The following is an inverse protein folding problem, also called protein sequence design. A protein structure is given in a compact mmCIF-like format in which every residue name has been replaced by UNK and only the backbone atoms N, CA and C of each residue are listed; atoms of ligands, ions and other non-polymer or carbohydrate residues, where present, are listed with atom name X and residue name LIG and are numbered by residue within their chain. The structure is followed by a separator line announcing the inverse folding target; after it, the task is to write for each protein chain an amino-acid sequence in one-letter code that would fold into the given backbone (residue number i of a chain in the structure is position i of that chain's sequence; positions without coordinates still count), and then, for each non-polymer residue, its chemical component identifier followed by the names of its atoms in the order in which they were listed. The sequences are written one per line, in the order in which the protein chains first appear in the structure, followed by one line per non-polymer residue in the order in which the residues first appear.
data_IF_613389981252
#
_entry.id   IF_613389981252
#
_cell.length_a   1.000
_cell.length_b   1.000
_cell.length_c   1.000
_cell.angle_alpha   90.00
_cell.angle_beta   90.00
_cell.angle_gamma   90.00
#
_symmetry.space_group_name_H-M   'P 1'
#
loop_
_entity.id
_entity.type
_entity.pdbx_description
1 polymer ?
#
# COMPACT_ATOMS: atom_id res chain seq x y z
N UNK A 1 16.99 -27.74 28.37
CA UNK A 1 16.64 -26.55 28.23
C UNK A 1 16.87 -25.61 26.81
N UNK A 2 15.23 -25.91 26.14
CA UNK A 2 15.13 -26.11 25.00
C UNK A 2 14.92 -24.45 24.72
N UNK A 3 15.20 -23.01 24.08
CA UNK A 3 14.70 -22.33 23.92
C UNK A 3 13.54 -21.95 22.86
N UNK A 4 12.41 -21.72 22.81
CA UNK A 4 11.31 -21.20 22.07
C UNK A 4 11.73 -20.52 20.59
N UNK A 5 12.01 -20.92 19.58
CA UNK A 5 11.75 -19.99 18.46
C UNK A 5 10.65 -19.01 18.32
N UNK A 6 10.72 -17.73 18.36
CA UNK A 6 9.54 -16.80 17.91
C UNK A 6 9.87 -16.43 16.24
N UNK A 7 9.10 -17.45 15.64
CA UNK A 7 8.62 -16.86 14.49
C UNK A 7 7.39 -16.21 14.54
N UNK A 8 6.77 -14.73 14.75
CA UNK A 8 5.13 -14.36 15.04
C UNK A 8 5.45 -13.28 13.40
N UNK A 9 5.40 -13.82 12.38
CA UNK A 9 4.61 -13.17 11.41
C UNK A 9 3.47 -12.36 11.74
N UNK A 10 3.30 -11.05 12.42
CA UNK A 10 2.08 -10.26 12.52
C UNK A 10 1.46 -10.38 11.01
N UNK A 11 0.66 -11.03 10.65
CA UNK A 11 -0.51 -11.05 9.70
C UNK A 11 -1.44 -9.61 10.33
N UNK A 12 -1.28 -8.53 9.62
CA UNK A 12 -2.34 -7.85 9.70
C UNK A 12 -3.41 -8.19 9.10
N UNK A 13 -4.74 -8.52 9.59
CA UNK A 13 -6.18 -8.64 8.65
C UNK A 13 -6.68 -7.39 8.42
N UNK A 14 -7.05 -6.95 7.04
CA UNK A 14 -7.84 -5.97 6.82
C UNK A 14 -9.65 -6.35 7.15
N UNK A 15 -10.20 -5.46 7.36
CA UNK A 15 -11.61 -5.47 7.36
C UNK A 15 -12.26 -4.64 5.79
N UNK A 16 -13.49 -4.86 5.52
CA UNK A 16 -14.12 -4.81 4.19
C UNK A 16 -13.91 -3.02 3.98
N UNK A 17 -13.98 -2.34 5.20
CA UNK A 17 -13.96 -1.00 5.52
C UNK A 17 -12.20 -0.27 5.73
N UNK A 18 -11.22 -1.70 5.27
CA UNK A 18 -10.05 -0.94 5.18
C UNK A 18 -9.11 -0.52 6.78
N UNK A 19 -10.15 -0.95 7.35
CA UNK A 19 -9.53 -0.90 8.80
C UNK A 19 -8.35 -2.61 9.49
N UNK A 20 -7.34 -1.68 9.74
CA UNK A 20 -6.61 -3.19 10.24
C UNK A 20 -6.84 -3.41 11.56
N UNK A 21 -6.83 -4.77 11.54
CA UNK A 21 -7.20 -5.55 13.60
C UNK A 21 -5.76 -5.89 13.69
N UNK A 22 -5.13 -5.91 14.41
CA UNK A 22 -4.27 -6.95 15.29
C UNK A 22 -4.57 -7.73 16.18
N UNK A 23 -5.37 -9.01 15.91
CA UNK A 23 -5.07 -9.82 17.01
C UNK A 23 -4.53 -10.88 16.77
N UNK A 24 -4.23 -11.92 17.42
CA UNK A 24 -4.03 -13.31 17.08
C UNK A 24 -5.66 -14.11 16.62
N UNK A 25 -5.24 -15.06 15.48
CA UNK A 25 -6.53 -15.67 15.22
C UNK A 25 -5.79 -16.96 15.13
N UNK A 26 -6.62 -17.87 16.03
CA UNK A 26 -7.21 -19.47 16.25
C UNK A 26 -8.23 -19.30 14.71
N UNK A 27 -7.58 -20.45 13.86
CA UNK A 27 -8.55 -21.06 12.82
C UNK A 27 -9.29 -21.76 13.69
N UNK A 28 -10.59 -22.16 13.50
CA UNK A 28 -11.45 -23.13 13.51
C UNK A 28 -12.88 -22.69 12.21
N UNK A 29 -12.54 -23.65 11.31
CA UNK A 29 -13.22 -23.64 9.84
C UNK A 29 -14.75 -23.42 10.02
N UNK A 30 -15.45 -22.32 10.02
CA UNK A 30 -16.87 -22.49 9.52
C UNK A 30 -17.43 -21.45 8.32
N UNK A 31 -18.26 -21.84 7.60
CA UNK A 31 -18.50 -21.33 6.36
C UNK A 31 -18.80 -19.85 6.66
N UNK A 32 -18.72 -18.79 6.10
CA UNK A 32 -18.41 -17.25 6.73
C UNK A 32 -20.27 -16.87 5.50
N UNK A 33 -21.45 -16.74 6.30
CA UNK A 33 -22.45 -16.78 5.98
C UNK A 33 -23.30 -15.35 5.48
N UNK A 34 -22.10 -15.47 4.20
CA UNK A 34 -22.80 -14.22 3.19
C UNK A 34 -23.40 -15.96 1.82
N UNK A 35 -22.83 -16.71 2.21
CA UNK A 35 -23.36 -18.28 1.14
C UNK A 35 -24.76 -18.74 0.75
N UNK A 36 -25.51 -17.15 1.21
CA UNK A 36 -27.47 -17.92 0.88
C UNK A 36 -27.81 -16.23 0.59
N UNK A 37 -27.07 -15.33 -1.25
CA UNK A 37 -27.68 -14.71 -1.81
C UNK A 37 -28.13 -15.39 -2.79
N UNK A 38 -29.09 -15.03 -3.78
CA UNK A 38 -30.03 -15.56 -5.05
C UNK A 38 -28.92 -15.22 -6.17
N UNK A 39 -28.85 -16.34 -7.02
CA UNK A 39 -27.48 -16.43 -7.69
C UNK A 39 -27.88 -16.18 -9.31
N UNK A 40 -28.86 -15.33 -9.12
CA UNK A 40 -29.46 -14.86 -10.42
C UNK A 40 -28.55 -13.38 -10.93
N UNK A 41 -28.49 -12.60 -10.29
CA UNK A 41 -27.85 -11.52 -10.78
C UNK A 41 -26.28 -11.61 -10.51
N UNK A 42 -25.71 -11.98 -9.85
CA UNK A 42 -23.97 -12.25 -9.85
C UNK A 42 -23.53 -13.17 -11.23
N UNK A 43 -24.43 -14.08 -11.87
CA UNK A 43 -24.03 -14.67 -13.07
C UNK A 43 -24.22 -13.94 -14.76
N UNK A 44 -24.99 -13.11 -14.55
CA UNK A 44 -24.82 -12.18 -15.77
C UNK A 44 -23.82 -10.89 -15.31
N UNK A 45 -23.30 -10.76 -14.35
CA UNK A 45 -21.89 -9.64 -14.15
C UNK A 45 -20.64 -10.32 -14.75
N UNK A 46 -20.94 -11.78 -13.97
CA UNK A 46 -20.14 -12.64 -13.87
C UNK A 46 -19.86 -13.19 -16.09
N UNK A 47 -20.33 -13.27 -16.49
CA UNK A 47 -20.64 -13.77 -17.44
C UNK A 47 -19.88 -12.57 -18.72
N UNK A 48 -20.60 -10.69 -18.85
CA UNK A 48 -19.96 -9.81 -19.37
C UNK A 48 -18.31 -9.76 -18.67
N UNK A 49 -17.64 -10.72 -17.67
CA UNK A 49 -16.56 -10.33 -17.35
C UNK A 49 -15.30 -11.41 -18.42
N UNK A 50 -16.29 -12.53 -18.42
CA UNK A 50 -15.64 -13.65 -19.56
C UNK A 50 -15.24 -13.17 -20.88
N UNK A 51 -15.22 -12.21 -21.44
CA UNK A 51 -15.23 -11.57 -22.77
C UNK A 51 -14.25 -10.82 -22.34
N UNK A 52 -13.87 -9.94 -21.39
CA UNK A 52 -13.12 -9.06 -22.12
C UNK A 52 -11.78 -9.34 -21.86
N UNK A 53 -10.62 -8.92 -22.87
CA UNK A 53 -9.61 -9.53 -23.67
C UNK A 53 -8.88 -8.45 -22.00
N UNK A 54 -8.05 -9.58 -21.51
CA UNK A 54 -6.67 -8.50 -20.58
C UNK A 54 -6.14 -7.59 -20.85
N UNK A 55 -6.49 -6.50 -20.24
CA UNK A 55 -6.01 -5.12 -20.08
C UNK A 55 -4.39 -4.92 -20.88
N UNK A 56 -4.02 -4.86 -22.06
CA UNK A 56 -3.02 -5.17 -22.55
C UNK A 56 -2.12 -3.86 -22.81
N UNK A 57 -2.88 -2.35 -23.52
CA UNK A 57 -2.71 -0.98 -23.17
C UNK A 57 -2.63 0.00 -22.34
N UNK A 58 -1.58 0.50 -22.53
CA UNK A 58 -1.33 1.78 -21.31
C UNK A 58 -2.19 2.36 -21.33
N UNK A 59 -3.23 2.61 -22.09
CA UNK A 59 -4.42 3.59 -22.25
C UNK A 59 -5.61 2.48 -21.14
N UNK A 60 -5.73 1.17 -21.44
CA UNK A 60 -6.31 0.44 -20.55
C UNK A 60 -6.27 0.07 -19.43
N UNK A 61 -4.51 0.36 -19.29
CA UNK A 61 -3.97 0.26 -17.53
C UNK A 61 -4.46 1.47 -16.55
N UNK A 62 -4.31 3.07 -18.02
CA UNK A 62 -4.65 4.31 -17.08
C UNK A 62 -6.48 4.26 -16.45
N UNK A 63 -7.40 3.95 -17.26
CA UNK A 63 -8.57 3.85 -16.70
C UNK A 63 -9.12 2.89 -16.11
N UNK A 64 -8.19 1.57 -15.73
CA UNK A 64 -8.41 0.96 -14.58
C UNK A 64 -8.05 1.34 -13.24
N UNK A 65 -6.72 1.83 -13.45
CA UNK A 65 -6.32 2.86 -12.38
C UNK A 65 -7.27 3.61 -11.61
N UNK A 66 -7.82 4.18 -13.01
CA UNK A 66 -9.26 5.25 -12.40
C UNK A 66 -9.86 5.07 -11.93
N UNK A 67 -10.45 4.03 -12.63
CA UNK A 67 -11.82 3.13 -12.22
C UNK A 67 -11.88 3.10 -10.61
N UNK A 68 -10.18 2.43 -10.21
CA UNK A 68 -9.90 1.73 -8.55
C UNK A 68 -9.97 2.40 -7.96
N UNK A 69 -9.63 3.85 -8.22
CA UNK A 69 -9.18 5.07 -7.56
C UNK A 69 -10.67 5.84 -7.03
N UNK A 70 -11.09 5.63 -8.20
CA UNK A 70 -12.88 6.36 -7.89
C UNK A 70 -13.67 5.40 -6.98
N UNK A 71 -13.40 3.79 -7.32
CA UNK A 71 -14.12 3.41 -5.97
C UNK A 71 -13.71 3.23 -4.60
N UNK A 72 -12.53 3.62 -4.59
CA UNK A 72 -11.78 4.02 -3.18
C UNK A 72 -11.90 5.22 -2.67
N UNK A 73 -12.33 6.25 -3.46
CA UNK A 73 -12.46 7.90 -3.40
C UNK A 73 -12.95 8.34 -2.13
N UNK A 74 -13.72 7.07 -1.92
CA UNK A 74 -14.46 7.87 0.05
C UNK A 74 -14.26 7.20 1.07
N UNK A 75 -13.30 6.45 0.91
CA UNK A 75 -12.63 6.55 1.75
C UNK A 75 -11.79 7.19 3.24
N UNK A 76 -12.40 6.89 4.36
CA UNK A 76 -12.03 8.18 5.43
C UNK A 76 -10.55 8.04 5.72
N UNK A 77 -9.44 7.28 4.96
CA UNK A 77 -8.53 7.22 5.22
C UNK A 77 -7.86 8.55 4.64
N UNK A 78 -8.21 8.96 3.37
CA UNK A 78 -7.38 9.79 2.38
C UNK A 78 -8.15 11.51 3.52
N UNK A 79 -9.07 11.45 3.61
CA UNK A 79 -9.38 13.05 4.63
C UNK A 79 -8.66 13.09 5.72
N UNK A 80 -8.06 12.23 6.39
CA UNK A 80 -7.20 12.12 7.79
C UNK A 80 -5.72 12.71 7.20
N UNK A 81 -5.18 12.78 5.60
CA UNK A 81 -4.06 12.73 5.58
C UNK A 81 -4.16 14.06 4.52
N UNK A 82 -5.40 14.66 4.28
CA UNK A 82 -5.46 16.07 3.15
C UNK A 82 -5.75 15.65 2.28
N UNK A 83 -6.22 14.41 1.81
CA UNK A 83 -6.24 14.03 0.07
C UNK A 83 -7.58 13.99 0.02
N UNK A 84 -8.02 14.75 -1.14
CA UNK A 84 -8.96 15.09 -1.97
C UNK A 84 -9.53 13.55 -3.14
N UNK A 85 -10.24 13.35 -3.65
CA UNK A 85 -10.57 12.34 -4.84
C UNK A 85 -9.40 12.48 -5.97
N UNK A 86 -9.06 13.54 -6.43
CA UNK A 86 -8.37 13.48 -7.95
C UNK A 86 -6.58 13.79 -6.64
N UNK A 87 -6.55 14.17 -5.83
CA UNK A 87 -4.93 14.07 -5.20
C UNK A 87 -5.21 12.75 -5.05
N UNK A 88 -5.86 11.59 -4.52
CA UNK A 88 -6.06 10.49 -4.32
C UNK A 88 -5.63 9.29 -6.00
N UNK A 89 -6.17 9.82 -6.87
CA UNK A 89 -6.34 9.26 -8.07
C UNK A 89 -4.69 9.42 -8.59
N UNK A 90 -4.32 10.71 -8.56
CA UNK A 90 -2.64 11.09 -8.72
C UNK A 90 -2.01 10.25 -8.27
N UNK A 91 -2.09 10.27 -6.73
CA UNK A 91 -1.16 9.30 -5.61
C UNK A 91 -1.04 7.69 -6.04
N UNK A 92 -2.40 7.08 -6.51
CA UNK A 92 -2.38 6.08 -6.78
C UNK A 92 -1.81 5.53 -8.10
N UNK A 93 -1.95 6.30 -8.99
CA UNK A 93 -1.06 6.42 -10.41
C UNK A 93 0.24 6.02 -10.23
N UNK A 94 0.65 7.26 -9.29
CA UNK A 94 2.49 7.42 -9.23
C UNK A 94 2.87 6.32 -8.11
N UNK A 95 2.02 5.91 -7.76
CA UNK A 95 2.92 4.38 -6.93
C UNK A 95 2.00 3.43 -8.08
N UNK A 96 1.47 3.21 -8.53
CA UNK A 96 1.06 1.89 -9.73
C UNK A 96 2.27 2.50 -10.93
N UNK A 97 2.59 3.17 -11.36
CA UNK A 97 3.91 4.18 -12.06
C UNK A 97 4.96 3.45 -11.32
N UNK A 98 5.70 3.80 -10.13
CA UNK A 98 6.86 3.26 -9.42
C UNK A 98 7.21 2.14 -9.12
N UNK A 99 5.96 0.73 -9.53
CA UNK A 99 5.94 -0.34 -8.60
C UNK A 99 6.59 -0.93 -10.00
N UNK A 100 5.92 -0.68 -10.74
CA UNK A 100 5.45 -1.71 -12.28
C UNK A 100 5.55 -1.06 -13.73
N UNK A 101 6.19 0.38 -13.41
CA UNK A 101 5.52 1.05 -15.36
C UNK A 101 4.45 0.79 -15.50
N UNK A 102 3.27 0.59 -15.11
CA UNK A 102 2.13 0.18 -15.92
C UNK A 102 2.23 -1.21 -16.74
N UNK A 103 3.42 -2.17 -16.04
CA UNK A 103 3.05 -3.45 -16.51
C UNK A 103 2.52 -4.64 -15.66
N UNK A 104 1.39 -4.92 -16.12
CA UNK A 104 0.62 -6.15 -15.49
C UNK A 104 1.27 -7.47 -15.23
N UNK A 105 2.16 -7.90 -16.05
CA UNK A 105 2.94 -8.93 -15.51
C UNK A 105 4.35 -8.61 -14.76
N UNK A 106 4.84 -7.35 -14.42
CA UNK A 106 5.80 -7.69 -13.83
C UNK A 106 6.05 -7.81 -11.89
N UNK A 107 7.34 -8.89 -12.22
CA UNK A 107 7.77 -9.67 -10.96
C UNK A 107 9.49 -8.99 -10.88
N UNK A 108 8.95 -8.80 -9.60
CA UNK A 108 10.30 -8.23 -8.58
C UNK A 108 11.35 -9.54 -8.25
N UNK A 109 12.46 -9.53 -8.00
CA UNK A 109 13.66 -10.26 -7.70
C UNK A 109 12.60 -11.29 -6.25
N UNK A 110 11.93 -10.62 -5.60
CA UNK A 110 11.40 -10.87 -4.33
C UNK A 110 9.90 -11.71 -4.44
N UNK A 111 9.75 -11.86 -5.80
CA UNK A 111 8.05 -12.18 -5.86
C UNK A 111 7.27 -11.66 -6.04
N UNK A 112 7.00 -10.29 -5.73
CA UNK A 112 6.01 -9.07 -5.91
C UNK A 112 5.38 -9.03 -7.50
N UNK A 113 4.52 -9.27 -7.40
CA UNK A 113 3.74 -9.44 -9.17
C UNK A 113 2.90 -8.28 -9.39
N UNK A 114 2.65 -8.29 -10.50
CA UNK A 114 1.49 -7.23 -11.27
C UNK A 114 2.12 -5.81 -11.16
N UNK A 115 0.56 -4.97 -11.52
CA UNK A 115 0.61 -3.42 -11.37
C UNK A 115 1.33 -2.43 -10.16
N UNK A 116 0.92 -3.08 -8.74
CA UNK A 116 0.89 -2.94 -7.36
C UNK A 116 2.04 -3.33 -7.23
N UNK A 117 2.63 -4.73 -7.53
CA UNK A 117 3.88 -5.22 -6.94
C UNK A 117 3.35 -5.91 -5.26
N UNK A 118 2.25 -6.71 -5.67
CA UNK A 118 1.57 -7.12 -4.10
C UNK A 118 2.66 -8.27 -4.07
N UNK A 119 3.23 -8.64 -2.82
CA UNK A 119 3.79 -9.76 -2.02
C UNK A 119 3.08 -11.14 -2.36
N UNK A 120 2.78 -12.11 -2.42
CA UNK A 120 2.30 -13.47 -1.93
C UNK A 120 1.41 -13.34 -0.85
N UNK A 121 1.96 -13.22 0.16
CA UNK A 121 1.78 -13.13 1.06
C UNK A 121 0.45 -11.78 1.36
N UNK A 122 0.63 -10.97 1.38
CA UNK A 122 0.01 -9.23 0.85
C UNK A 122 -1.53 -9.84 0.47
N UNK A 123 -1.39 -10.62 -0.68
CA UNK A 123 -2.48 -11.11 -1.77
C UNK A 123 -3.22 -12.09 -1.25
N UNK A 124 -2.57 -12.76 -0.66
CA UNK A 124 -3.25 -13.83 -0.07
C UNK A 124 -4.18 -13.82 1.11
N UNK A 125 -3.92 -12.51 1.92
CA UNK A 125 -4.36 -11.31 2.90
C UNK A 125 -5.18 -11.16 2.56
N UNK A 126 -5.10 -10.33 1.48
CA UNK A 126 -6.44 -9.44 1.07
C UNK A 126 -7.06 -10.18 0.61
N UNK A 127 -6.87 -11.61 -0.33
CA UNK A 127 -8.33 -12.11 -1.06
C UNK A 127 -8.11 -11.71 -2.84
N UNK A 128 -6.89 -11.43 -3.23
CA UNK A 128 -6.58 -10.71 -4.40
C UNK A 128 -5.73 -11.77 -5.12
N UNK A 129 -6.32 -12.24 -6.58
CA UNK A 129 -5.23 -12.91 -7.29
C UNK A 129 -4.42 -11.92 -7.95
N UNK A 130 -3.38 -11.77 -7.69
CA UNK A 130 -2.20 -10.62 -8.09
C UNK A 130 -2.12 -10.75 -9.40
N UNK A 131 -2.41 -11.91 -10.05
CA UNK A 131 -2.21 -12.43 -11.74
C UNK A 131 -3.26 -11.26 -13.05
N UNK A 132 -4.59 -11.40 -11.78
CA UNK A 132 -5.66 -10.51 -12.56
C UNK A 132 -5.58 -8.93 -12.36
N UNK A 133 -4.99 -8.18 -13.36
CA UNK A 133 -4.61 -6.86 -13.20
C UNK A 133 -5.56 -5.85 -12.46
N UNK A 134 -7.11 -6.10 -12.39
CA UNK A 134 -8.63 -5.55 -11.73
C UNK A 134 -8.11 -5.37 -10.14
N UNK A 135 -7.75 -7.19 -9.92
CA UNK A 135 -7.70 -7.43 -8.40
C UNK A 135 -6.25 -7.20 -7.90
N UNK A 136 -5.85 -7.05 -8.58
CA UNK A 136 -4.10 -6.51 -8.02
C UNK A 136 -4.25 -5.05 -7.77
N UNK A 137 -5.04 -4.05 -8.49
CA UNK A 137 -5.04 -3.09 -8.22
C UNK A 137 -5.63 -2.15 -7.05
N UNK A 138 -7.03 -3.38 -7.18
CA UNK A 138 -7.59 -3.43 -5.83
C UNK A 138 -7.03 -3.42 -4.35
N UNK A 139 -6.24 -4.59 -4.40
CA UNK A 139 -5.63 -4.90 -3.64
C UNK A 139 -4.65 -3.94 -3.39
N UNK A 140 -3.43 -3.41 -4.13
CA UNK A 140 -2.56 -2.45 -3.60
C UNK A 140 -3.54 -0.88 -3.41
N UNK A 141 -4.43 -1.00 -4.01
CA UNK A 141 -5.53 0.25 -3.19
C UNK A 141 -5.48 0.15 -2.02
N UNK A 142 -6.16 -1.18 -1.41
CA UNK A 142 -6.65 -1.51 -0.40
C UNK A 142 -5.31 -1.46 0.53
N UNK A 143 -3.94 -1.83 0.66
CA UNK A 143 -3.30 -1.87 0.92
C UNK A 143 -2.45 -0.68 1.56
N UNK A 144 -2.55 0.58 0.28
CA UNK A 144 -1.82 1.74 0.57
C UNK A 144 -3.06 2.50 1.31
N UNK A 145 -4.11 2.10 1.42
CA UNK A 145 -5.15 2.63 2.20
C UNK A 145 -5.30 2.52 3.68
N UNK A 146 -4.65 1.35 4.08
CA UNK A 146 -4.80 0.42 5.49
C UNK A 146 -3.35 1.19 5.94
N UNK A 147 -1.99 1.70 4.96
CA UNK A 147 -0.98 2.33 5.58
C UNK A 147 -1.49 3.71 6.06
N UNK A 148 -2.36 4.72 5.63
CA UNK A 148 -2.46 5.79 5.22
C UNK A 148 -3.55 5.78 6.83
N UNK A 149 -4.24 5.02 6.92
CA UNK A 149 -5.24 4.93 8.11
C UNK A 149 -4.57 4.32 9.02
N UNK A 150 -3.27 3.98 9.23
CA UNK A 150 -2.41 3.18 10.26
C UNK A 150 -1.61 4.36 10.53
N UNK A 151 -0.50 5.13 9.97
CA UNK A 151 0.18 5.92 9.99
C UNK A 151 -0.56 7.58 9.61
N UNK A 152 -1.45 7.63 9.25
CA UNK A 152 -1.84 9.01 9.20
C UNK A 152 -1.07 10.38 8.58
N UNK A 153 -0.20 9.54 7.36
CA UNK A 153 1.32 10.68 6.78
C UNK A 153 1.35 9.71 6.10
N UNK A 154 1.61 10.51 4.75
CA UNK A 154 1.51 10.03 3.05
C UNK A 154 3.24 9.31 3.49
N UNK A 155 3.84 9.87 3.82
CA UNK A 155 5.45 9.19 3.64
C UNK A 155 5.76 8.04 4.28
N UNK A 156 5.23 8.16 5.39
CA UNK A 156 5.55 6.84 6.46
C UNK A 156 4.22 5.78 5.51
N UNK A 157 2.77 6.15 5.20
CA UNK A 157 2.48 5.06 4.16
C UNK A 157 3.03 4.81 3.32
N UNK A 158 3.86 5.53 2.49
CA UNK A 158 4.68 5.06 1.25
C UNK A 158 5.60 3.79 1.44
N UNK A 159 6.47 4.37 2.50
CA UNK A 159 7.63 3.36 3.64
C UNK A 159 7.12 2.48 4.09
N UNK A 160 5.98 2.12 4.35
CA UNK A 160 5.19 0.64 5.28
C UNK A 160 4.63 0.05 3.47
N UNK A 161 4.32 0.38 2.59
CA UNK A 161 4.12 -0.01 1.62
C UNK A 161 5.52 -0.84 1.28
N UNK A 162 6.75 -0.29 0.88
CA UNK A 162 7.52 -0.72 0.30
C UNK A 162 8.45 -1.44 1.34
N UNK A 163 9.21 -1.12 2.51
CA UNK A 163 9.51 -1.85 3.66
C UNK A 163 9.01 -2.57 4.55
N UNK A 164 7.67 -2.36 4.26
CA UNK A 164 6.52 -3.06 5.27
C UNK A 164 6.34 -2.63 6.73
N UNK A 165 4.77 -2.21 7.49
CA UNK A 165 4.64 -1.34 8.21
C UNK A 165 5.92 -1.59 9.43
N UNK A 166 6.20 -3.20 9.60
CA UNK A 166 6.90 -3.34 10.79
C UNK A 166 7.92 -2.73 10.76
N UNK A 167 9.03 -2.32 10.07
CA UNK A 167 9.83 -1.64 9.84
C UNK A 167 9.50 0.03 9.89
N UNK A 168 8.46 0.41 9.64
CA UNK A 168 8.18 2.22 10.24
C UNK A 168 7.59 1.93 11.41
N UNK A 169 7.27 0.75 12.65
CA UNK A 169 7.44 0.82 13.43
C UNK A 169 8.40 0.76 14.25
N UNK A 170 9.46 -0.20 14.29
CA UNK A 170 10.64 -0.29 14.25
C UNK A 170 11.73 0.68 14.60
N UNK A 171 11.67 1.97 13.57
CA UNK A 171 12.12 2.38 13.42
C UNK A 171 11.42 4.09 14.11
N UNK A 172 10.75 3.92 14.15
CA UNK A 172 9.54 5.18 14.49
C UNK A 172 8.99 5.96 13.49
N UNK A 173 9.61 5.68 12.16
CA UNK A 173 9.62 6.53 11.39
C UNK A 173 10.14 5.95 10.09
N UNK A 174 10.26 6.89 8.69
CA UNK A 174 11.04 6.48 7.53
C UNK A 174 12.84 5.43 7.76
N UNK A 175 12.70 4.14 7.52
CA UNK A 175 13.54 3.75 7.61
C UNK A 175 14.11 4.08 7.24
N UNK A 176 15.76 4.00 7.48
CA UNK A 176 17.45 4.84 6.92
C UNK A 176 17.62 3.80 5.86
N UNK A 177 16.98 3.01 4.93
CA UNK A 177 17.18 2.59 3.68
C UNK A 177 16.55 2.81 2.54
N UNK A 178 18.26 3.17 1.80
CA UNK A 178 18.21 4.04 0.88
C UNK A 178 17.03 3.46 -0.35
N UNK A 179 16.93 2.13 -0.12
CA UNK A 179 15.57 1.43 -1.34
C UNK A 179 14.70 2.49 -0.87
N UNK A 180 14.04 2.67 0.14
CA UNK A 180 12.68 3.34 1.09
C UNK A 180 12.78 5.02 0.48
N UNK A 181 14.00 4.96 0.90
CA UNK A 181 13.84 7.05 0.61
C UNK A 181 14.02 7.41 -0.57
N UNK A 182 14.61 6.61 -1.67
CA UNK A 182 14.39 6.93 -3.07
C UNK A 182 12.84 6.56 -4.14
N UNK A 183 12.40 5.33 -3.26
CA UNK A 183 11.09 5.00 -3.69
C UNK A 183 10.34 6.09 -3.17
N UNK A 184 10.03 6.70 -2.00
CA UNK A 184 9.45 7.58 -1.70
C UNK A 184 9.70 9.14 -2.47
N UNK A 185 10.70 9.43 -2.58
CA UNK A 185 11.41 10.36 -4.00
C UNK A 185 10.66 10.29 -5.09
N UNK A 186 10.76 8.99 -4.76
CA UNK A 186 9.79 8.69 -6.41
C UNK A 186 8.78 9.02 -6.97
N UNK A 187 8.28 8.22 -5.99
CA UNK A 187 6.41 8.66 -5.87
C UNK A 187 6.21 10.20 -5.88
N UNK A 188 6.87 11.10 -5.41
CA UNK A 188 6.71 12.62 -5.37
C UNK A 188 6.78 13.06 -6.44
N UNK A 189 8.05 12.81 -7.20
CA UNK A 189 8.38 13.41 -8.46
C UNK A 189 7.27 12.95 -9.69
N UNK A 190 6.88 11.79 -9.32
CA UNK A 190 5.80 11.02 -10.55
C UNK A 190 4.58 11.87 -10.30
N UNK A 191 4.02 11.75 -8.72
CA UNK A 191 3.10 12.67 -8.45
C UNK A 191 2.62 14.23 -9.08
N UNK A 192 4.27 15.10 -8.60
CA UNK A 192 4.25 15.82 -9.09
C UNK A 192 3.97 16.21 -10.82
N UNK A 193 4.56 15.57 -11.59
CA UNK A 193 4.38 15.88 -12.96
C UNK A 193 3.14 15.39 -13.61
N UNK A 194 2.23 14.33 -12.94
CA UNK A 194 1.00 14.11 -12.76
C UNK A 194 0.18 14.98 -12.91
N UNK A 195 -0.02 15.48 -11.79
CA UNK A 195 -0.27 17.23 -11.20
C UNK A 195 -0.08 18.29 -11.93
N UNK A 196 0.92 18.03 -13.07
CA UNK A 196 1.01 19.59 -13.37
C UNK A 196 1.63 20.49 -13.16
N UNK A 197 2.29 19.80 -11.39
CA UNK A 197 2.97 20.68 -10.96
C UNK A 197 4.90 20.80 -11.19
N UNK A 198 5.27 21.75 -11.65
CA UNK A 198 6.77 21.79 -10.71
C UNK A 198 7.20 21.12 -10.00
N UNK A 199 8.30 20.12 -10.33
CA UNK A 199 8.83 19.80 -8.93
C UNK A 199 9.76 20.58 -8.21
N UNK A 200 9.00 21.56 -7.28
CA UNK A 200 10.50 22.38 -6.26
C UNK A 200 11.21 21.02 -5.61
N UNK A 201 12.89 21.59 -5.89
CA UNK A 201 13.58 20.68 -5.65
C UNK A 201 13.45 20.37 -4.35
N UNK A 202 13.90 19.21 -3.36
CA UNK A 202 13.68 19.02 -2.33
C UNK A 202 14.06 19.98 -1.14
N UNK A 203 13.53 20.86 -0.21
CA UNK A 203 14.11 21.68 0.75
C UNK A 203 15.20 21.31 1.67
N UNK A 204 16.55 21.25 0.74
CA UNK A 204 17.55 20.82 1.31
C UNK A 204 18.20 21.50 2.83
N UNK A 205 17.30 22.06 3.75
CA UNK A 205 17.56 22.64 4.85
C UNK A 205 17.87 21.84 5.65
N UNK A 206 19.31 21.23 5.86
CA UNK A 206 19.74 20.40 6.82
C UNK A 206 19.89 21.62 8.08
N UNK A 207 18.79 20.89 8.81
CA UNK A 207 18.70 21.64 10.32
C UNK A 207 20.07 21.86 11.00
N UNK A 208 21.13 22.59 10.54
CA UNK A 208 21.88 23.12 11.13
C UNK A 208 21.80 23.91 12.81
N UNK A 209 21.60 23.10 13.84
CA UNK A 209 21.79 23.27 14.97
C UNK A 209 20.79 22.67 15.76
N UNK A 210 21.41 20.94 16.13
CA UNK A 210 21.38 20.86 17.52
C UNK A 210 22.41 21.06 18.46
N UNK A 211 22.19 22.03 19.39
CA UNK A 211 23.31 22.25 20.20
C UNK A 211 23.75 20.68 21.15
N UNK A 212 24.83 20.18 21.13
CA UNK A 212 25.17 19.44 21.60
C UNK A 212 24.98 19.10 23.04
N UNK A 213 23.98 18.23 23.84
CA UNK A 213 23.91 18.28 25.02
C UNK A 213 25.17 17.62 25.69
N UNK A 214 25.55 18.77 26.37
CA UNK A 214 26.87 18.68 27.36
C UNK A 214 27.32 17.48 27.97
N UNK A 215 27.79 16.20 28.39
CA UNK A 215 27.33 15.39 29.08
C UNK A 215 27.46 15.49 30.98
N UNK A 216 26.43 15.19 31.42
CA UNK A 216 26.43 15.28 32.94
C UNK A 216 27.46 14.67 33.42
N UNK A 217 27.97 14.95 33.77
CA UNK A 217 28.74 14.50 34.88
C UNK A 217 28.13 13.59 36.31
N UNK A 218 27.97 12.72 36.45
CA UNK A 218 27.29 11.72 37.44
C UNK A 218 29.01 11.98 38.68
N UNK A 219 28.91 12.90 39.96
CA UNK A 219 29.92 12.62 40.69
C UNK A 219 29.18 11.64 41.73
N UNK A 220 30.25 10.82 41.71
CA UNK A 220 30.11 9.41 42.54
C UNK A 220 29.97 9.78 44.15
N UNK A 221 29.98 10.15 45.23
CA UNK A 221 30.19 10.03 46.04
C UNK A 221 29.69 9.31 47.53
#
# INVERSE_FOLDING_TARGET
MSSPSRSAADVIAFGRDGTARTSGWTFHGTRPAWAGLDDSAEAEVVLASLDATPPSGRDDILALIRTTADRHAGNRALGRVGLDPDDWEVLFQALVEAESSYNPTAVSPKGAYGLGQLMPDTARSLGVDPRDPSQNLDGAARYLLAQLATFKDIDLALAAYNAGPHRVVEYSGIPPFAETRDYIARIHRIRSRLAGTPVSAPDTRVADGVPARAPVLIDLQ
#
